data_IF_718676783418
#
_entry.id   IF_718676783418
#
_cell.length_a   1.000
_cell.length_b   1.000
_cell.length_c   1.000
_cell.angle_alpha   90.00
_cell.angle_beta   90.00
_cell.angle_gamma   90.00
#
_symmetry.space_group_name_H-M   'P 1'
#
loop_
_entity.id
_entity.type
_entity.pdbx_description
1 polymer ?
#
# COMPACT_ATOMS: atom_id res chain seq x y z
N UNK A 1 60.24 57.36 3.19
CA UNK A 1 59.60 56.49 4.59
C UNK A 1 57.71 56.43 4.30
N UNK A 2 57.15 55.71 2.85
CA UNK A 2 56.10 56.80 3.01
C UNK A 2 55.05 55.38 3.26
N UNK A 3 54.00 55.94 4.13
CA UNK A 3 53.25 54.36 4.38
C UNK A 3 51.81 54.79 4.10
N UNK A 4 52.01 53.36 2.73
CA UNK A 4 50.34 53.64 2.23
C UNK A 4 49.18 52.84 3.28
N UNK A 5 48.30 53.67 3.95
CA UNK A 5 46.82 53.35 4.52
C UNK A 5 45.78 52.32 3.42
N UNK A 6 45.60 51.22 3.66
CA UNK A 6 44.78 50.76 2.84
C UNK A 6 43.51 50.61 3.75
N UNK A 7 42.33 51.72 3.18
CA UNK A 7 40.77 51.55 3.45
C UNK A 7 40.17 50.49 2.91
N UNK A 8 39.71 49.56 4.19
CA UNK A 8 38.63 48.65 3.71
C UNK A 8 37.29 48.66 4.05
N UNK A 9 37.06 49.32 2.56
CA UNK A 9 35.43 49.12 3.13
C UNK A 9 34.66 47.81 3.09
N UNK A 10 33.89 47.63 4.22
CA UNK A 10 33.25 46.62 4.69
C UNK A 10 32.48 46.65 3.85
N UNK A 11 31.24 45.94 2.70
CA UNK A 11 30.32 46.16 2.20
C UNK A 11 28.87 45.28 3.17
N UNK A 12 28.35 46.04 3.78
CA UNK A 12 27.30 44.57 4.25
C UNK A 12 26.38 44.42 3.81
N UNK A 13 25.96 43.94 2.82
CA UNK A 13 24.68 43.01 2.23
C UNK A 13 23.62 42.86 2.84
N UNK A 14 22.81 43.40 3.25
CA UNK A 14 21.47 43.39 4.08
C UNK A 14 20.70 42.32 3.09
N UNK A 15 21.05 40.88 3.30
CA UNK A 15 19.80 40.04 2.87
C UNK A 15 18.64 40.23 3.70
N UNK A 16 17.60 40.71 3.02
CA UNK A 16 16.43 40.37 3.83
C UNK A 16 15.61 39.20 3.18
N UNK A 17 15.97 38.49 4.12
CA UNK A 17 15.56 36.84 3.95
C UNK A 17 13.72 37.25 4.24
N UNK A 18 12.84 37.30 3.04
CA UNK A 18 11.31 37.02 2.89
C UNK A 18 11.08 35.53 3.64
N UNK A 19 11.08 35.60 4.78
CA UNK A 19 10.39 34.51 5.02
C UNK A 19 8.51 34.30 4.34
N UNK A 20 8.76 33.20 3.55
CA UNK A 20 7.56 32.43 3.07
C UNK A 20 6.93 31.50 3.95
N UNK A 21 5.96 31.97 5.09
CA UNK A 21 5.19 31.42 5.58
C UNK A 21 4.30 30.36 4.80
N UNK A 22 4.71 29.27 4.61
CA UNK A 22 3.97 28.01 3.39
C UNK A 22 3.07 27.92 4.78
N UNK A 23 1.87 28.68 4.49
CA UNK A 23 0.49 28.40 5.66
C UNK A 23 0.28 26.72 4.38
N UNK A 24 0.50 25.66 5.69
CA UNK A 24 -0.05 24.35 5.18
C UNK A 24 -1.66 24.07 5.50
N UNK A 25 -2.20 24.95 4.35
CA UNK A 25 -4.20 24.66 4.39
C UNK A 25 -3.93 23.18 4.75
N UNK A 26 -4.54 22.94 5.88
CA UNK A 26 -5.00 21.28 5.99
C UNK A 26 -6.10 21.44 5.29
N UNK A 27 -5.97 20.61 3.90
CA UNK A 27 -6.69 20.19 2.99
C UNK A 27 -7.78 19.09 3.57
N UNK A 28 -9.04 20.05 4.04
CA UNK A 28 -10.18 19.06 4.44
C UNK A 28 -9.81 17.40 3.60
N UNK A 29 -9.27 16.11 3.86
CA UNK A 29 -9.06 14.99 2.91
C UNK A 29 -10.23 14.33 3.41
N UNK A 30 -11.44 14.40 2.18
CA UNK A 30 -12.30 13.26 2.31
C UNK A 30 -12.01 12.02 2.90
N UNK A 31 -12.22 11.34 3.58
CA UNK A 31 -12.12 10.21 3.82
C UNK A 31 -13.64 9.44 3.28
N UNK A 32 -13.00 8.34 2.59
CA UNK A 32 -14.09 7.27 2.27
C UNK A 32 -13.76 5.97 2.12
N UNK A 33 -14.98 5.38 2.98
CA UNK A 33 -14.52 3.92 3.13
C UNK A 33 -15.25 2.98 2.39
N UNK A 34 -14.80 1.77 1.42
CA UNK A 34 -15.86 0.95 0.60
C UNK A 34 -15.38 -0.60 1.38
N UNK A 35 -16.00 -1.27 1.86
CA UNK A 35 -16.54 -2.46 1.36
C UNK A 35 -16.44 -3.57 0.37
N UNK A 36 -15.52 -4.39 0.56
CA UNK A 36 -15.73 -5.79 -0.76
C UNK A 36 -15.62 -7.13 0.43
N UNK A 37 -16.36 -7.66 -0.89
CA UNK A 37 -16.17 -9.35 -0.23
C UNK A 37 -15.45 -10.13 -1.24
N UNK A 38 -14.78 -11.38 -1.26
CA UNK A 38 -14.07 -11.79 -1.61
C UNK A 38 -14.32 -13.13 -1.55
N UNK A 39 -14.47 -14.22 -2.43
CA UNK A 39 -15.15 -15.50 -2.00
C UNK A 39 -13.50 -16.33 -1.78
N UNK A 40 -13.59 -17.69 -1.22
CA UNK A 40 -12.56 -18.18 -0.85
C UNK A 40 -11.74 -19.05 -2.47
N UNK A 41 -10.28 -18.29 -2.57
CA UNK A 41 -9.97 -18.77 -3.71
C UNK A 41 -9.72 -20.20 -4.08
N UNK A 42 -10.23 -20.81 -5.33
CA UNK A 42 -10.03 -22.18 -5.70
C UNK A 42 -8.98 -22.32 -5.90
N UNK A 43 -8.07 -23.61 -5.93
CA UNK A 43 -6.49 -23.83 -5.82
C UNK A 43 -5.97 -23.24 -6.86
N UNK A 44 -6.84 -23.37 -7.98
CA UNK A 44 -6.27 -22.84 -9.35
C UNK A 44 -6.23 -21.37 -9.55
N UNK A 45 -6.77 -20.36 -8.61
CA UNK A 45 -6.95 -18.90 -8.45
C UNK A 45 -5.27 -18.75 -7.65
N UNK A 46 -4.40 -19.34 -7.43
CA UNK A 46 -3.46 -19.76 -6.29
C UNK A 46 -2.34 -20.05 -6.95
N UNK A 47 -1.57 -19.66 -7.07
CA UNK A 47 0.08 -20.13 -7.49
C UNK A 47 0.71 -20.15 -5.98
N UNK A 48 1.53 -21.31 -5.90
CA UNK A 48 3.36 -20.74 -4.82
C UNK A 48 4.38 -21.48 -5.88
N UNK A 49 5.05 -20.53 -5.62
CA UNK A 49 6.21 -20.55 -6.86
C UNK A 49 7.40 -21.15 -5.45
N UNK A 50 7.49 -22.19 -4.98
CA UNK A 50 9.20 -22.80 -4.16
C UNK A 50 10.27 -22.31 -4.75
N UNK A 51 11.06 -21.66 -4.61
CA UNK A 51 12.26 -21.15 -4.80
C UNK A 51 13.28 -22.03 -4.02
N UNK A 52 14.45 -22.82 -4.35
CA UNK A 52 15.18 -23.44 -3.40
C UNK A 52 15.55 -22.68 -2.35
N UNK A 53 16.17 -23.65 -1.17
CA UNK A 53 15.91 -24.91 -1.66
C UNK A 53 14.52 -25.59 -0.96
N UNK A 54 14.05 -26.80 -1.26
CA UNK A 54 12.36 -27.01 -1.51
C UNK A 54 12.02 -26.90 -0.10
N UNK A 55 10.53 -26.39 0.00
CA UNK A 55 10.25 -26.06 1.23
C UNK A 55 9.96 -24.59 1.34
N UNK A 56 9.34 -24.18 2.54
CA UNK A 56 9.21 -22.71 2.57
C UNK A 56 10.91 -22.31 2.79
N UNK A 57 10.90 -21.54 2.25
CA UNK A 57 12.25 -20.59 1.65
C UNK A 57 12.36 -18.87 1.79
N UNK A 58 13.42 -18.39 1.93
CA UNK A 58 13.16 -16.92 1.78
C UNK A 58 13.08 -16.96 0.05
N UNK A 59 12.41 -15.92 -0.75
CA UNK A 59 12.02 -15.41 -1.65
C UNK A 59 11.23 -16.31 -2.26
N UNK A 60 10.18 -17.48 -1.88
CA UNK A 60 8.83 -18.11 -1.72
C UNK A 60 7.73 -17.13 -2.25
N UNK A 61 7.11 -17.54 -3.42
CA UNK A 61 5.79 -16.42 -3.87
C UNK A 61 4.98 -17.15 -3.81
N UNK A 62 3.32 -16.40 -3.00
CA UNK A 62 2.49 -16.36 -3.36
C UNK A 62 1.39 -15.46 -4.60
N UNK A 63 1.38 -15.95 -5.70
CA UNK A 63 0.57 -15.37 -6.04
C UNK A 63 -1.04 -15.90 -6.70
N UNK A 64 -1.86 -14.51 -6.64
CA UNK A 64 -3.60 -15.01 -6.77
C UNK A 64 -4.34 -13.91 -7.28
N UNK A 65 -5.20 -14.10 -7.62
CA UNK A 65 -6.30 -13.67 -8.00
C UNK A 65 -7.68 -14.03 -7.35
N UNK A 66 -8.78 -13.11 -7.41
CA UNK A 66 -9.75 -13.89 -6.85
C UNK A 66 -10.74 -12.45 -7.23
N UNK A 67 -11.67 -12.93 -7.14
CA UNK A 67 -13.10 -11.95 -7.47
C UNK A 67 -13.08 -11.45 -6.43
N UNK A 68 -13.81 -9.58 -6.59
CA UNK A 68 -14.22 -8.92 -5.66
C UNK A 68 -15.62 -8.51 -5.61
N UNK A 69 -16.17 -8.51 -5.07
CA UNK A 69 -18.03 -8.30 -5.09
C UNK A 69 -18.43 -7.70 -4.14
N UNK A 70 -19.37 -6.74 -4.16
CA UNK A 70 -19.53 -5.46 -2.98
C UNK A 70 -21.22 -5.42 -3.61
N UNK A 71 -21.96 -5.77 -2.66
CA UNK A 71 -23.59 -6.36 -1.95
C UNK A 71 -24.18 -7.33 -3.12
N UNK A 72 -22.82 -8.29 -3.10
CA UNK A 72 -23.22 -9.84 -3.76
C UNK A 72 -22.91 -9.62 -5.24
N UNK A 73 -23.07 -8.19 -5.68
CA UNK A 73 -22.41 -8.21 -7.20
C UNK A 73 -20.92 -8.07 -7.28
N UNK A 74 -20.65 -9.04 -8.75
CA UNK A 74 -19.24 -9.32 -8.64
C UNK A 74 -19.07 -7.49 -9.61
N UNK A 75 -17.33 -6.84 -8.84
CA UNK A 75 -17.47 -5.73 -9.39
C UNK A 75 -15.79 -5.44 -10.09
N UNK A 76 -15.03 -6.31 -9.91
CA UNK A 76 -13.63 -6.46 -10.05
C UNK A 76 -12.89 -7.85 -9.83
N UNK A 77 -11.82 -7.48 -9.28
CA UNK A 77 -11.01 -8.54 -9.08
C UNK A 77 -9.48 -8.35 -8.05
N UNK A 78 -9.51 -8.97 -7.00
CA UNK A 78 -8.27 -8.60 -6.43
C UNK A 78 -7.11 -9.36 -6.71
N UNK A 79 -5.58 -8.67 -7.06
CA UNK A 79 -4.62 -9.12 -7.46
C UNK A 79 -3.53 -9.55 -6.09
N UNK A 80 -2.63 -10.73 -6.06
CA UNK A 80 -1.94 -10.39 -4.95
C UNK A 80 -0.85 -11.24 -5.42
N UNK A 81 0.66 -10.83 -4.93
CA UNK A 81 1.54 -11.00 -5.01
C UNK A 81 2.36 -10.89 -3.82
N UNK A 82 2.94 -11.83 -2.76
CA UNK A 82 3.20 -11.90 -1.94
C UNK A 82 4.83 -12.65 -1.82
N UNK A 83 5.82 -11.86 -1.24
CA UNK A 83 7.53 -12.70 -1.53
C UNK A 83 7.51 -13.31 -0.01
N UNK A 84 8.08 -13.83 0.76
CA UNK A 84 8.66 -14.64 1.98
C UNK A 84 10.15 -13.66 2.18
N UNK A 85 9.83 -13.01 3.24
CA UNK A 85 11.10 -12.06 3.31
C UNK A 85 11.82 -12.26 4.66
N UNK A 86 11.20 -13.21 5.60
CA UNK A 86 11.69 -13.42 6.55
C UNK A 86 12.03 -15.31 6.76
N UNK A 87 13.06 -15.43 7.19
CA UNK A 87 13.78 -16.72 7.72
C UNK A 87 12.78 -17.72 8.85
N UNK A 88 12.14 -17.35 9.37
CA UNK A 88 10.99 -18.06 10.16
C UNK A 88 9.34 -18.28 9.41
N UNK A 89 9.49 -17.68 8.61
CA UNK A 89 8.06 -17.76 7.62
C UNK A 89 7.17 -16.71 8.13
N UNK A 90 7.61 -15.95 9.11
CA UNK A 90 6.45 -15.08 9.63
C UNK A 90 6.26 -14.10 9.21
N UNK A 91 6.83 -13.62 8.11
CA UNK A 91 6.58 -12.08 7.29
C UNK A 91 6.48 -12.47 5.98
N UNK A 92 5.70 -11.59 5.11
CA UNK A 92 5.88 -11.62 3.82
C UNK A 92 5.63 -9.76 3.06
N UNK A 93 6.21 -9.56 1.78
CA UNK A 93 6.07 -8.29 1.54
C UNK A 93 4.91 -8.58 0.18
N UNK A 94 4.04 -7.76 0.38
CA UNK A 94 2.81 -8.11 -0.48
C UNK A 94 2.47 -6.89 -1.46
N UNK A 95 2.54 -7.29 -2.61
CA UNK A 95 1.64 -6.08 -3.48
C UNK A 95 0.51 -6.61 -3.83
N UNK A 96 -0.37 -5.62 -3.81
CA UNK A 96 -1.58 -5.91 -3.93
C UNK A 96 -2.61 -4.69 -4.84
N UNK A 97 -3.54 -5.29 -5.93
CA UNK A 97 -3.71 -4.57 -6.73
C UNK A 97 -5.47 -4.92 -7.04
N UNK A 98 -6.33 -4.11 -6.17
CA UNK A 98 -8.29 -4.26 -6.71
C UNK A 98 -8.03 -3.60 -8.04
N UNK A 99 -8.48 -4.09 -9.15
CA UNK A 99 -8.60 -4.00 -10.27
C UNK A 99 -10.09 -4.22 -10.57
N UNK A 100 -10.92 -2.55 -10.84
CA UNK A 100 -12.43 -3.05 -10.88
C UNK A 100 -12.76 -1.95 -12.64
N UNK A 101 -13.97 -2.20 -13.00
CA UNK A 101 -14.44 -1.05 -14.18
C UNK A 101 -14.15 0.49 -13.80
N UNK A 102 -13.60 0.91 -12.93
CA UNK A 102 -13.68 2.77 -12.39
C UNK A 102 -11.91 2.83 -12.23
N UNK A 103 -11.00 1.72 -12.30
CA UNK A 103 -9.69 1.64 -11.71
C UNK A 103 -8.94 0.88 -11.37
N UNK A 104 -7.93 1.10 -10.91
CA UNK A 104 -7.59 0.37 -9.70
C UNK A 104 -6.85 1.35 -8.47
N UNK A 105 -6.79 -0.16 -7.58
CA UNK A 105 -6.10 0.16 -6.27
C UNK A 105 -5.37 -0.43 -6.12
N UNK A 106 -3.64 0.60 -5.67
CA UNK A 106 -2.45 -0.54 -5.66
C UNK A 106 -2.72 -0.10 -3.86
N UNK A 107 -1.95 -1.24 -3.33
CA UNK A 107 -1.46 -1.11 -1.85
C UNK A 107 -0.26 -2.44 -1.80
N UNK A 108 0.34 -2.24 -1.02
CA UNK A 108 1.79 -2.61 -0.73
C UNK A 108 1.81 -2.51 1.13
N UNK A 109 2.63 -3.79 1.48
CA UNK A 109 2.81 -3.83 2.99
C UNK A 109 3.42 -5.38 3.22
N UNK A 110 3.86 -5.12 4.35
CA UNK A 110 3.61 -6.05 4.70
C UNK A 110 2.67 -6.69 5.92
N UNK A 111 2.61 -8.37 5.69
CA UNK A 111 1.47 -9.24 6.06
C UNK A 111 1.95 -10.18 6.70
N UNK A 112 1.50 -11.08 7.38
CA UNK A 112 2.23 -12.37 8.18
C UNK A 112 1.81 -13.80 7.35
N UNK A 113 2.23 -14.50 7.06
CA UNK A 113 2.15 -15.45 6.33
C UNK A 113 0.89 -15.92 6.34
N UNK A 114 0.69 -16.38 7.38
CA UNK A 114 -1.17 -16.64 7.87
C UNK A 114 -2.06 -16.22 7.19
N UNK A 115 -2.22 -14.89 6.77
CA UNK A 115 -3.37 -13.57 7.20
C UNK A 115 -3.80 -13.75 5.03
N UNK A 116 -2.91 -14.49 4.30
CA UNK A 116 -3.40 -14.51 2.90
C UNK A 116 -4.80 -15.43 2.83
N UNK A 117 -5.41 -15.41 1.53
CA UNK A 117 -6.33 -16.00 0.98
C UNK A 117 -5.60 -17.26 0.59
N UNK A 118 -6.43 -18.41 1.06
CA UNK A 118 -6.29 -19.73 0.95
C UNK A 118 -5.20 -20.28 1.66
N UNK A 119 -4.29 -20.03 2.70
CA UNK A 119 -3.68 -20.40 3.76
C UNK A 119 -4.04 -20.28 5.25
N UNK A 120 -5.76 -20.49 5.12
CA UNK A 120 -5.83 -20.92 6.70
C UNK A 120 -5.91 -19.97 7.62
N UNK A 121 -5.67 -18.61 7.25
CA UNK A 121 -4.90 -17.70 7.79
C UNK A 121 -5.91 -17.77 9.09
N UNK A 122 -5.02 -17.80 10.39
CA UNK A 122 -5.19 -16.71 11.46
C UNK A 122 -7.07 -16.07 11.48
N UNK A 123 -8.03 -16.34 11.77
CA UNK A 123 -8.83 -15.15 11.73
C UNK A 123 -8.66 -14.66 13.09
N UNK A 124 -8.17 -13.34 12.49
CA UNK A 124 -7.60 -12.11 13.53
C UNK A 124 -6.30 -11.39 13.25
N UNK A 125 -5.56 -11.93 12.20
CA UNK A 125 -4.63 -10.83 11.81
C UNK A 125 -4.99 -9.41 11.36
N UNK A 126 -4.64 -8.47 11.66
CA UNK A 126 -5.12 -7.08 11.81
C UNK A 126 -4.27 -6.59 10.47
N UNK A 127 -3.36 -7.28 9.20
CA UNK A 127 -2.89 -6.77 8.04
C UNK A 127 -3.35 -5.85 7.26
N UNK A 128 -2.91 -4.89 7.47
CA UNK A 128 -3.12 -2.97 6.95
C UNK A 128 -2.24 -2.79 6.05
N UNK A 129 -2.37 -2.60 4.85
CA UNK A 129 -1.60 -2.88 3.54
C UNK A 129 -1.72 -1.24 2.94
N UNK A 130 -0.25 -0.48 2.94
CA UNK A 130 -0.91 1.43 2.59
C UNK A 130 -1.31 1.27 1.03
N UNK A 131 -2.17 2.07 1.12
CA UNK A 131 -2.44 2.37 -1.05
C UNK A 131 -1.66 3.68 -0.95
N UNK A 132 -1.05 3.08 -1.78
CA UNK A 132 0.41 3.60 -2.83
C UNK A 132 -0.23 4.72 -3.80
N UNK A 133 -1.07 4.25 -4.44
CA UNK A 133 -1.91 4.80 -5.57
C UNK A 133 -2.80 4.20 -5.99
N UNK A 134 -3.21 4.91 -7.32
CA UNK A 134 -4.47 4.31 -7.90
C UNK A 134 -4.19 4.82 -9.49
N UNK A 135 -5.61 4.11 -10.09
CA UNK A 135 -5.70 5.25 -11.42
C UNK A 135 -7.46 5.08 -11.57
N UNK A 136 -7.57 5.94 -12.42
CA UNK A 136 -9.01 6.08 -12.82
C UNK A 136 -9.69 6.87 -11.81
N UNK A 137 -10.83 6.56 -11.21
CA UNK A 137 -11.64 7.47 -10.23
C UNK A 137 -10.65 7.17 -8.92
N UNK A 138 -9.86 6.47 -8.54
CA UNK A 138 -8.47 6.33 -7.65
C UNK A 138 -7.27 7.22 -7.86
N UNK A 139 -7.10 7.91 -9.02
CA UNK A 139 -5.96 9.00 -9.11
C UNK A 139 -5.75 9.63 -8.14
N UNK A 140 -4.45 9.68 -7.51
CA UNK A 140 -4.45 9.90 -6.37
C UNK A 140 -4.65 10.42 -5.36
N UNK A 141 -5.51 8.75 -5.26
CA UNK A 141 -5.79 8.23 -3.47
C UNK A 141 -4.56 7.65 -2.71
N UNK A 142 -4.97 8.16 -1.34
CA UNK A 142 -4.29 7.64 -0.58
C UNK A 142 -5.00 6.73 0.82
N UNK A 143 -4.18 5.44 1.44
CA UNK A 143 -5.05 5.14 2.25
C UNK A 143 -4.48 4.09 3.06
N UNK A 144 -5.34 3.29 3.25
CA UNK A 144 -5.31 1.89 3.99
C UNK A 144 -6.51 0.81 3.31
N UNK A 145 -5.38 -0.46 3.00
CA UNK A 145 -6.41 -1.47 2.47
C UNK A 145 -6.07 -2.83 3.72
N UNK A 146 -7.58 -3.29 4.41
CA UNK A 146 -7.50 -4.10 5.60
C UNK A 146 -8.12 -5.60 4.93
N UNK A 147 -7.18 -6.71 4.53
CA UNK A 147 -8.33 -7.75 4.70
C UNK A 147 -8.44 -8.51 6.10
N UNK A 148 -9.68 -9.25 6.00
CA UNK A 148 -9.96 -9.91 7.29
C UNK A 148 -10.53 -10.49 6.82
N UNK A 149 -10.20 -12.69 7.42
CA UNK A 149 -10.79 -13.60 6.93
C UNK A 149 -11.79 -13.94 7.82
N UNK A 150 -12.74 -14.58 6.84
CA UNK A 150 -14.48 -14.91 7.77
C UNK A 150 -14.45 -16.13 7.28
N UNK A 151 -15.55 -16.38 7.70
CA UNK A 151 -16.15 -17.95 7.17
C UNK A 151 -16.36 -18.27 6.23
N UNK A 152 -16.96 -17.12 5.28
CA UNK A 152 -17.45 -17.58 3.80
C UNK A 152 -16.31 -16.71 2.64
N UNK A 153 -15.07 -16.23 3.36
CA UNK A 153 -14.12 -15.69 2.62
C UNK A 153 -13.86 -14.74 2.86
N UNK A 154 -13.28 -13.71 2.38
CA UNK A 154 -12.54 -12.68 3.01
C UNK A 154 -13.25 -11.54 2.94
N UNK A 155 -13.27 -10.18 4.17
CA UNK A 155 -13.70 -8.94 3.77
C UNK A 155 -12.79 -7.95 4.14
N UNK A 156 -12.87 -7.12 2.83
CA UNK A 156 -11.58 -6.35 2.48
C UNK A 156 -12.68 -5.10 2.57
N UNK A 157 -11.48 -3.98 3.67
CA UNK A 157 -12.02 -2.60 3.71
C UNK A 157 -11.26 -1.76 2.76
N UNK A 158 -11.20 -1.06 2.66
CA UNK A 158 -10.40 0.35 1.74
C UNK A 158 -10.95 1.14 2.19
N UNK A 159 -9.96 1.93 3.03
CA UNK A 159 -9.91 3.65 3.59
C UNK A 159 -9.63 4.58 2.38
N UNK A 160 -9.72 5.14 1.50
CA UNK A 160 -9.36 5.99 0.83
C UNK A 160 -9.34 7.81 1.42
N UNK A 161 -8.21 8.00 1.30
CA UNK A 161 -7.67 9.89 1.88
C UNK A 161 -7.61 10.56 0.68
N UNK A 162 -7.90 11.95 0.07
CA UNK A 162 -7.93 12.39 -1.30
C UNK A 162 -8.39 11.69 -2.60
N UNK A 163 -8.47 12.16 -3.36
CA UNK A 163 -9.17 11.82 -5.03
C UNK A 163 -10.08 12.97 -5.13
N UNK A 164 -10.44 12.94 -6.30
CA UNK A 164 -11.08 14.07 -7.41
C UNK A 164 -12.53 13.71 -6.73
#
# INVERSE_FOLDING_TARGET
MSRTTIAVATCAALIGGAALAVTAQGQDQTTKTITFTAGQPARRDIKQIDIKPSGESLGDQNIGAVTVRRHGKPIGRLLSQCTAVDARYEGQMCAITLLTRDGQIIAQGAGEHRALPGHGGNPGTDDVFAITGGTGTYAGTTGTLRPRSTSKGEKITVTLHGGR
#
